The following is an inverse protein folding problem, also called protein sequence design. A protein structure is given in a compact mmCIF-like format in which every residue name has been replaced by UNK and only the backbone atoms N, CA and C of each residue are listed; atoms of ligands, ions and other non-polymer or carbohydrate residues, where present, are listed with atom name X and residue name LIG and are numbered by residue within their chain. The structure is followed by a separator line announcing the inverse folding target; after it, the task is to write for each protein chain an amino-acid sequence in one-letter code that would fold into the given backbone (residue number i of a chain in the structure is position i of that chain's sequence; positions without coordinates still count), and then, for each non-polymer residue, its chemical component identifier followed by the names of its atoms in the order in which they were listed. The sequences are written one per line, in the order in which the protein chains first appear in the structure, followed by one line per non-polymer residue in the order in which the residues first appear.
data_IF_365235392456
#
_entry.id   IF_365235392456
#
_cell.length_a   1.000
_cell.length_b   1.000
_cell.length_c   1.000
_cell.angle_alpha   90.00
_cell.angle_beta   90.00
_cell.angle_gamma   90.00
#
_symmetry.space_group_name_H-M   'P 1'
#
loop_
_entity.id
_entity.type
_entity.pdbx_description
1 polymer ?
#
# COMPACT_ATOMS: atom_id res chain seq x y z
N UNK A 1 2.95 13.63 -2.41
CA UNK A 1 4.08 13.37 -3.48
C UNK A 1 3.50 12.47 -4.06
N UNK A 2 3.17 12.24 -5.33
CA UNK A 2 2.44 11.10 -6.28
C UNK A 2 3.71 9.38 -6.38
N UNK A 3 2.98 8.73 -6.02
CA UNK A 3 3.26 7.36 -6.05
C UNK A 3 2.89 6.30 -7.07
N UNK A 4 3.06 6.30 -8.22
CA UNK A 4 2.90 5.11 -9.21
C UNK A 4 2.64 3.79 -8.54
N UNK A 5 1.06 3.07 -8.36
CA UNK A 5 1.07 1.62 -8.27
C UNK A 5 1.27 1.14 -9.72
N UNK A 6 1.05 -0.25 -9.67
CA UNK A 6 1.14 -1.33 -11.05
C UNK A 6 -0.08 -1.08 -11.81
N UNK A 7 -0.94 -0.83 -11.15
CA UNK A 7 -2.74 -0.67 -11.62
C UNK A 7 -3.02 0.66 -12.39
N UNK A 8 -1.92 1.60 -12.74
CA UNK A 8 -2.05 2.43 -13.23
C UNK A 8 -2.46 3.78 -12.61
N UNK A 9 -2.84 3.63 -10.54
CA UNK A 9 -3.37 4.90 -10.24
C UNK A 9 -1.73 5.68 -9.60
N UNK A 10 -2.06 6.66 -9.04
CA UNK A 10 -1.38 7.34 -8.37
C UNK A 10 -2.02 7.51 -7.15
N UNK A 11 -1.40 7.18 -5.83
CA UNK A 11 -1.51 7.37 -4.75
C UNK A 11 -0.73 8.56 -4.28
N UNK A 12 -1.30 9.46 -3.60
CA UNK A 12 -0.84 10.99 -3.06
C UNK A 12 -0.20 10.32 -1.42
N UNK A 13 1.04 10.51 -2.05
CA UNK A 13 1.51 10.09 -0.18
C UNK A 13 1.09 10.84 1.23
N UNK A 14 0.98 11.90 0.48
CA UNK A 14 0.10 13.19 1.63
C UNK A 14 -1.25 12.50 2.55
N UNK A 15 -1.70 11.54 1.61
CA UNK A 15 -3.34 11.59 2.14
C UNK A 15 -3.38 9.78 2.19
N UNK A 16 -2.09 9.04 2.47
CA UNK A 16 -2.18 7.70 3.41
C UNK A 16 -2.47 8.05 4.80
N UNK A 17 -3.75 6.77 5.07
CA UNK A 17 -3.42 7.22 7.04
C UNK A 17 -3.20 5.74 7.53
N UNK A 18 -3.03 4.75 6.93
CA UNK A 18 -2.83 3.61 7.32
C UNK A 18 -1.83 2.49 6.59
N UNK A 19 -0.76 1.57 7.08
CA UNK A 19 -0.44 1.08 6.40
C UNK A 19 -0.12 -0.39 7.10
N UNK A 20 -0.93 -1.49 6.78
CA UNK A 20 -1.17 -2.95 7.41
C UNK A 20 -0.53 -3.73 6.77
N UNK A 21 0.17 -4.81 7.20
CA UNK A 21 1.24 -5.83 6.27
C UNK A 21 0.60 -6.97 7.49
N UNK A 22 0.26 -8.19 6.76
CA UNK A 22 -0.41 -9.55 7.40
C UNK A 22 -0.22 -10.82 6.87
N UNK A 23 0.31 -11.78 7.23
CA UNK A 23 0.48 -12.60 6.49
C UNK A 23 -0.85 -13.22 6.75
N UNK A 24 -1.51 -14.04 5.35
CA UNK A 24 -2.40 -14.55 5.65
C UNK A 24 -2.48 -16.52 5.86
N UNK A 25 -3.12 -16.80 6.88
CA UNK A 25 -2.33 -18.03 7.30
C UNK A 25 -2.77 -19.59 6.34
N UNK A 26 -3.88 -19.41 5.57
CA UNK A 26 -4.46 -20.08 5.20
C UNK A 26 -3.98 -20.33 3.22
N UNK A 27 -3.44 -18.85 2.45
CA UNK A 27 -2.71 -19.30 1.90
C UNK A 27 -1.30 -19.12 1.63
N UNK A 28 -0.37 -18.76 2.86
CA UNK A 28 0.54 -18.49 3.28
C UNK A 28 1.40 -16.73 2.84
N UNK A 29 0.34 -16.29 1.56
CA UNK A 29 0.74 -14.84 1.39
C UNK A 29 0.58 -13.70 2.39
N UNK A 30 1.54 -12.81 1.44
CA UNK A 30 1.65 -11.46 2.24
C UNK A 30 0.63 -10.40 1.81
N UNK A 31 -0.27 -9.76 2.61
CA UNK A 31 -1.39 -9.02 2.07
C UNK A 31 -0.79 -7.60 2.95
N UNK A 32 -0.92 -6.37 1.88
CA UNK A 32 -0.58 -5.52 2.37
C UNK A 32 -1.79 -4.17 2.08
N UNK A 33 -2.35 -3.78 3.13
CA UNK A 33 -3.16 -2.83 3.07
C UNK A 33 -3.10 -1.59 2.65
N UNK A 34 -3.54 -0.45 1.99
CA UNK A 34 -2.78 0.88 2.22
C UNK A 34 -4.35 1.59 2.08
N UNK A 35 -4.66 2.06 3.38
CA UNK A 35 -6.00 3.03 3.73
C UNK A 35 -5.52 4.69 3.40
N UNK A 36 -5.89 5.01 2.59
CA UNK A 36 -5.87 6.78 2.21
C UNK A 36 -7.22 7.64 2.04
N UNK A 37 -7.17 9.04 2.35
CA UNK A 37 -8.18 9.65 1.81
C UNK A 37 -7.98 10.26 0.06
N UNK A 38 -8.58 9.82 -1.18
CA UNK A 38 -8.38 10.94 -1.82
C UNK A 38 -8.69 12.40 -1.52
N UNK A 39 -8.57 13.48 -2.61
CA UNK A 39 -8.43 14.46 -2.25
C UNK A 39 -9.28 15.35 -2.26
N UNK A 40 -10.20 14.68 -2.56
CA UNK A 40 -11.88 15.55 -3.13
C UNK A 40 -12.88 14.77 -2.31
N UNK A 41 -12.83 13.38 -1.76
CA UNK A 41 -14.41 12.79 -1.12
C UNK A 41 -13.79 12.29 0.68
N UNK A 42 -14.70 12.96 0.77
CA UNK A 42 -14.85 12.19 2.45
C UNK A 42 -15.30 10.85 2.73
N UNK A 43 -14.13 9.91 1.80
CA UNK A 43 -14.12 8.33 1.65
C UNK A 43 -12.98 7.73 1.70
N UNK A 44 -13.03 7.12 2.68
CA UNK A 44 -11.53 6.42 3.08
C UNK A 44 -11.64 5.34 1.75
N UNK A 45 -10.57 5.20 1.07
CA UNK A 45 -10.45 4.28 -0.08
C UNK A 45 -9.15 2.96 0.72
N UNK A 46 -9.43 1.97 -0.08
CA UNK A 46 -8.00 0.58 0.22
C UNK A 46 -7.59 0.23 -0.59
N UNK A 47 -6.61 0.22 -1.05
CA UNK A 47 -5.42 -0.67 -1.85
C UNK A 47 -4.52 -2.03 -1.55
N UNK A 48 -5.11 -2.82 -2.00
CA UNK A 48 -4.91 -4.38 -1.58
C UNK A 48 -3.74 -4.78 -2.66
N UNK A 49 -2.44 -4.94 -2.05
CA UNK A 49 -1.43 -5.88 -2.78
C UNK A 49 -1.02 -7.19 -2.00
N UNK A 50 -1.02 -8.43 -2.89
CA UNK A 50 -0.57 -9.39 -2.34
C UNK A 50 1.27 -9.61 -2.78
N UNK A 51 2.04 -10.42 -1.95
CA UNK A 51 2.78 -10.59 -2.55
C UNK A 51 3.23 -12.32 -2.20
N UNK A 52 4.04 -12.82 -3.07
CA UNK A 52 4.53 -14.55 -2.50
C UNK A 52 5.51 -14.35 -1.67
N UNK A 53 6.38 -13.11 -1.38
CA UNK A 53 7.42 -13.78 -0.12
C UNK A 53 7.10 -12.14 0.25
N UNK A 54 7.91 -12.53 1.78
CA UNK A 54 8.21 -11.38 2.65
C UNK A 54 9.20 -10.33 2.19
N UNK A 55 10.54 -10.97 1.58
CA UNK A 55 11.03 -9.98 1.27
C UNK A 55 10.82 -9.05 0.11
N UNK A 56 10.01 -9.21 -0.91
CA UNK A 56 9.26 -8.71 -1.84
C UNK A 56 8.28 -7.31 -1.35
N UNK A 57 7.32 -7.84 -0.16
CA UNK A 57 6.89 -7.28 0.25
C UNK A 57 7.51 -5.78 1.02
N UNK A 58 8.90 -6.53 1.86
CA UNK A 58 9.49 -5.31 2.52
C UNK A 58 10.34 -4.43 1.37
N UNK A 59 10.71 -5.04 0.41
CA UNK A 59 11.04 -3.97 -0.24
C UNK A 59 9.88 -2.85 -1.29
N UNK A 60 9.01 -3.19 -1.38
CA UNK A 60 8.11 -2.44 -1.67
C UNK A 60 7.61 -1.57 -0.22
N UNK A 61 7.43 -1.48 0.88
CA UNK A 61 7.21 -0.82 1.65
C UNK A 61 8.29 0.21 1.94
N UNK A 62 9.70 -0.45 1.54
CA UNK A 62 10.96 0.56 2.25
C UNK A 62 10.61 1.54 0.51
N UNK A 63 10.46 1.10 -0.82
CA UNK A 63 10.39 2.28 -1.46
C UNK A 63 9.00 3.19 -1.32
N UNK A 64 8.05 2.21 -0.95
CA UNK A 64 6.76 3.44 -0.77
C UNK A 64 7.14 4.24 0.32
N UNK A 65 8.26 4.27 1.82
CA UNK A 65 8.73 4.90 2.84
C UNK A 65 9.37 5.94 2.23
N UNK A 66 10.22 5.40 1.57
CA UNK A 66 11.44 6.20 0.65
C UNK A 66 10.18 7.60 0.12
N UNK A 67 9.35 7.05 -0.58
CA UNK A 67 8.57 7.96 -1.72
C UNK A 67 7.50 8.54 -1.06
N UNK A 68 7.22 8.59 0.37
CA UNK A 68 6.40 9.12 1.43
C UNK A 68 7.21 10.48 1.95
N UNK A 69 8.17 10.05 2.33
CA UNK A 69 9.26 11.15 3.33
C UNK A 69 10.05 12.24 2.04
#
# INVERSE_FOLDING_TARGET
MLVKIEDGFYLNSQHIISVQVSRNVSSGLFEMKLQYTPSSIQTNAEYIKVFDSQIDAEIFLNDLNQKIR
#
